data_IF_407790939771
#
_entry.id   IF_407790939771
#
_cell.length_a   1.000
_cell.length_b   1.000
_cell.length_c   1.000
_cell.angle_alpha   90.00
_cell.angle_beta   90.00
_cell.angle_gamma   90.00
#
_symmetry.space_group_name_H-M   'P 1'
#
loop_
_entity.id
_entity.type
_entity.pdbx_description
1 polymer ?
#
# COMPACT_ATOMS: atom_id res chain seq x y z
N UNK A 1 -13.88 10.21 2.69
CA UNK A 1 -12.71 10.55 3.18
C UNK A 1 -12.96 11.96 3.14
N UNK A 2 -12.54 12.90 4.14
CA UNK A 2 -12.56 14.38 4.38
C UNK A 2 -11.35 14.82 4.90
N UNK A 3 -10.89 16.28 4.37
CA UNK A 3 -9.71 16.79 4.81
C UNK A 3 -8.67 16.12 5.31
N UNK A 4 -8.34 14.57 4.02
CA UNK A 4 -6.76 14.41 4.40
C UNK A 4 -5.35 14.96 3.48
N UNK A 5 -4.76 15.95 4.00
CA UNK A 5 -3.68 17.00 3.65
C UNK A 5 -2.29 16.06 4.44
N UNK A 6 -1.67 15.82 3.68
CA UNK A 6 0.20 15.39 4.07
C UNK A 6 0.84 15.57 3.14
N UNK A 7 2.27 15.57 3.31
CA UNK A 7 3.11 15.54 2.09
C UNK A 7 4.26 13.74 2.65
N UNK A 8 4.87 13.85 1.51
CA UNK A 8 6.13 13.03 1.72
C UNK A 8 7.41 13.07 0.60
N UNK A 9 8.43 13.39 1.50
CA UNK A 9 9.87 13.64 1.08
C UNK A 9 10.41 12.66 0.08
N UNK A 10 11.47 12.82 -0.78
CA UNK A 10 12.03 11.66 -1.18
C UNK A 10 12.88 11.02 -0.10
N UNK A 11 12.59 9.88 -0.45
CA UNK A 11 12.93 8.65 0.51
C UNK A 11 12.48 8.65 1.53
N UNK A 12 11.73 8.95 1.96
CA UNK A 12 11.05 8.52 3.09
C UNK A 12 10.22 7.43 2.76
N UNK A 13 9.98 6.82 4.41
CA UNK A 13 9.65 6.04 4.82
C UNK A 13 7.60 5.98 5.53
N UNK A 14 7.22 6.06 5.09
CA UNK A 14 5.75 6.75 5.31
C UNK A 14 4.43 5.49 5.67
N UNK A 15 4.67 5.35 6.96
CA UNK A 15 3.17 4.33 7.65
C UNK A 15 1.73 5.21 7.31
N UNK A 16 1.14 4.35 7.12
CA UNK A 16 -0.41 4.65 7.06
C UNK A 16 -0.97 3.92 7.89
N UNK A 17 -1.47 4.41 9.26
CA UNK A 17 -2.26 2.99 9.73
C UNK A 17 -3.20 3.67 10.28
N UNK A 18 -4.72 3.19 10.39
CA UNK A 18 -5.27 3.08 10.74
C UNK A 18 -7.08 2.14 10.21
N UNK A 19 -7.79 1.73 10.82
CA UNK A 19 -9.05 0.38 11.48
C UNK A 19 -9.30 0.25 9.85
N UNK A 20 -10.17 -0.83 9.21
CA UNK A 20 -10.63 -1.21 8.35
C UNK A 20 -11.32 -0.45 8.31
N UNK A 21 -12.01 0.31 6.88
CA UNK A 21 -12.93 1.21 6.04
C UNK A 21 -12.36 2.17 6.44
N UNK A 22 -11.36 3.01 7.13
CA UNK A 22 -10.44 4.10 7.38
C UNK A 22 -10.54 4.87 5.82
N UNK A 23 -10.43 3.86 4.75
CA UNK A 23 -10.26 4.39 3.40
C UNK A 23 -8.67 4.43 3.08
N UNK A 24 -7.63 3.75 3.71
CA UNK A 24 -6.59 3.73 2.99
C UNK A 24 -6.84 3.23 1.58
N UNK A 25 -6.87 2.34 1.38
CA UNK A 25 -7.03 1.37 -0.11
C UNK A 25 -7.80 2.91 -1.21
N UNK A 26 -8.61 3.38 -0.84
CA UNK A 26 -9.37 4.62 -1.37
C UNK A 26 -8.16 5.63 -2.05
N UNK A 27 -7.79 6.34 -0.32
CA UNK A 27 -6.73 6.91 -0.84
C UNK A 27 -5.06 6.40 -1.79
N UNK A 28 -4.81 5.33 -1.60
CA UNK A 28 -4.12 4.83 -2.82
C UNK A 28 -4.74 4.70 -4.12
N UNK A 29 -5.70 4.34 -3.88
CA UNK A 29 -6.71 4.30 -5.35
C UNK A 29 -7.00 5.89 -6.08
N UNK A 30 -7.10 6.66 -5.04
CA UNK A 30 -6.67 8.28 -6.17
C UNK A 30 -5.13 8.39 -6.12
N UNK A 31 -4.28 7.99 -5.27
CA UNK A 31 -3.01 8.56 -5.29
C UNK A 31 -2.56 7.47 -6.98
N UNK A 32 -2.92 6.42 -6.99
CA UNK A 32 -2.62 6.06 -8.74
C UNK A 32 -3.65 6.29 -9.82
N UNK A 33 -4.22 7.34 -9.36
CA UNK A 33 -5.22 7.98 -10.36
C UNK A 33 -6.14 6.98 -10.95
N UNK A 34 -6.85 5.86 -10.04
CA UNK A 34 -7.76 5.08 -10.11
C UNK A 34 -9.10 5.41 -10.06
N UNK A 35 -9.03 6.05 -8.83
CA UNK A 35 -10.24 7.28 -8.20
C UNK A 35 -9.98 8.37 -9.14
N UNK A 36 -10.48 8.92 -9.46
CA UNK A 36 -10.59 10.66 -10.17
C UNK A 36 -11.99 11.44 -9.59
N UNK A 37 -12.57 10.98 -9.42
CA UNK A 37 -13.67 11.81 -8.67
C UNK A 37 -13.41 11.97 -6.99
N UNK A 38 -12.41 13.28 -6.95
CA UNK A 38 -12.50 13.51 -5.39
C UNK A 38 -12.40 15.07 -5.14
N UNK A 39 -12.79 15.73 -4.28
CA UNK A 39 -11.98 17.19 -3.82
C UNK A 39 -10.36 17.27 -3.80
N UNK A 40 -10.10 18.68 -3.99
CA UNK A 40 -8.88 18.67 -3.65
C UNK A 40 -7.50 18.25 -4.66
N UNK A 41 -6.52 17.69 -4.22
CA UNK A 41 -5.41 17.76 -5.08
C UNK A 41 -3.87 17.04 -4.72
N UNK A 42 -3.92 16.17 -6.03
CA UNK A 42 -2.92 15.40 -5.41
C UNK A 42 -1.56 15.19 -6.54
N UNK A 43 -0.30 15.69 -5.87
CA UNK A 43 0.90 15.60 -6.22
C UNK A 43 1.68 14.81 -6.27
N UNK A 44 1.94 14.36 -7.36
CA UNK A 44 3.03 13.37 -7.53
C UNK A 44 4.39 14.11 -8.30
N UNK A 45 5.53 14.17 -7.63
CA UNK A 45 6.90 14.54 -8.12
C UNK A 45 6.60 16.25 -8.66
N UNK A 46 5.70 16.70 -7.65
CA UNK A 46 5.80 18.40 -8.17
C UNK A 46 4.50 18.06 -9.37
N UNK A 47 3.58 17.34 -10.03
CA UNK A 47 2.89 17.34 -10.79
C UNK A 47 1.30 16.87 -10.19
N UNK A 48 0.56 17.62 -10.73
CA UNK A 48 -1.09 16.83 -10.26
C UNK A 48 -1.29 15.84 -11.38
N UNK A 49 -1.61 14.69 -10.92
CA UNK A 49 -1.78 13.36 -11.51
C UNK A 49 -2.89 12.86 -12.48
N UNK A 50 -3.95 13.90 -12.03
CA UNK A 50 -4.77 13.93 -13.31
C UNK A 50 -4.41 15.42 -14.40
N UNK A 51 -3.30 15.97 -14.23
CA UNK A 51 -3.08 16.54 -15.63
C UNK A 51 -1.84 15.75 -15.99
N UNK A 52 -1.03 15.04 -15.76
CA UNK A 52 0.40 14.22 -15.61
C UNK A 52 0.28 12.77 -15.63
N UNK A 53 -0.17 11.95 -15.66
CA UNK A 53 -0.51 10.69 -16.04
C UNK A 53 0.91 9.81 -16.08
N UNK A 54 2.06 10.64 -16.62
CA UNK A 54 3.74 9.91 -16.48
C UNK A 54 3.81 10.03 -15.28
N UNK A 55 3.45 10.59 -14.73
CA UNK A 55 4.20 10.58 -13.02
C UNK A 55 4.22 9.07 -13.00
N UNK A 56 2.70 8.24 -13.25
CA UNK A 56 2.04 7.45 -12.33
C UNK A 56 3.46 6.10 -13.35
N UNK A 57 4.16 6.58 -13.87
CA UNK A 57 4.88 5.41 -14.44
C UNK A 57 6.34 5.55 -13.49
N UNK A 58 6.28 5.93 -12.47
CA UNK A 58 7.40 6.32 -11.59
C UNK A 58 6.94 5.56 -10.06
N UNK A 59 5.68 4.96 -10.46
CA UNK A 59 5.07 4.46 -9.26
C UNK A 59 5.08 2.90 -9.26
N UNK A 60 5.85 2.28 -8.15
CA UNK A 60 5.30 1.29 -7.96
C UNK A 60 3.95 0.83 -6.86
N UNK A 61 3.40 -0.09 -7.18
CA UNK A 61 1.78 -0.17 -7.20
C UNK A 61 1.75 -2.10 -6.14
N UNK A 62 1.88 -2.51 -4.90
CA UNK A 62 1.63 -3.49 -4.39
C UNK A 62 -0.03 -3.73 -3.69
N UNK A 63 -0.93 -4.08 -4.51
CA UNK A 63 -1.98 -3.98 -3.85
C UNK A 63 -2.16 -5.14 -2.48
N UNK A 64 -3.65 -5.24 -1.66
CA UNK A 64 -3.89 -6.25 -1.19
C UNK A 64 -3.82 -7.28 -1.92
N UNK A 65 -3.54 -7.97 -0.85
CA UNK A 65 -3.46 -9.73 -1.48
C UNK A 65 -4.84 -10.00 -1.69
N UNK A 66 -4.84 -10.87 -2.83
CA UNK A 66 -5.34 -12.11 -3.31
C UNK A 66 -5.19 -13.35 -3.85
N UNK A 67 -4.97 -14.38 -3.22
CA UNK A 67 -4.06 -15.34 -3.22
C UNK A 67 -3.96 -15.60 -4.65
N UNK A 68 -3.55 -16.12 -5.53
CA UNK A 68 -3.04 -16.97 -6.53
C UNK A 68 -3.44 -18.32 -6.56
N UNK A 69 -4.77 -18.29 -7.85
CA UNK A 69 -4.96 -20.30 -7.82
C UNK A 69 -3.60 -20.73 -8.36
N UNK A 70 -3.62 -22.27 -7.65
CA UNK A 70 -2.59 -22.94 -7.72
C UNK A 70 -2.28 -23.40 -9.42
N UNK A 71 -3.73 -23.50 -10.18
CA UNK A 71 -3.95 -23.68 -11.20
C UNK A 71 -3.22 -22.36 -12.30
N UNK A 72 -2.85 -21.07 -11.89
CA UNK A 72 -2.90 -20.16 -12.50
C UNK A 72 -1.55 -20.18 -13.47
N UNK A 73 -1.54 -20.17 -14.88
CA UNK A 73 -0.59 -20.88 -15.73
C UNK A 73 0.79 -19.83 -16.00
N UNK A 74 0.48 -18.40 -15.41
CA UNK A 74 1.79 -18.02 -15.65
C UNK A 74 2.64 -18.12 -14.68
N UNK A 75 4.10 -17.97 -14.93
CA UNK A 75 5.09 -17.66 -14.79
C UNK A 75 5.81 -16.92 -13.94
N UNK A 76 6.67 -16.59 -12.95
CA UNK A 76 7.05 -15.71 -12.27
C UNK A 76 7.92 -14.38 -13.11
N UNK A 77 8.54 -14.83 -14.36
CA UNK A 77 9.18 -14.11 -15.52
C UNK A 77 8.08 -13.03 -15.93
N UNK A 78 6.51 -14.08 -16.31
CA UNK A 78 5.49 -13.59 -17.40
C UNK A 78 5.00 -12.69 -16.40
N UNK A 79 4.55 -12.57 -14.65
CA UNK A 79 4.00 -12.07 -13.77
C UNK A 79 4.92 -10.39 -13.76
N UNK A 80 6.53 -10.49 -13.66
CA UNK A 80 6.98 -9.33 -13.16
C UNK A 80 7.15 -8.58 -14.60
N UNK A 81 7.01 -9.26 -15.51
CA UNK A 81 6.91 -8.82 -16.98
C UNK A 81 5.75 -7.53 -17.14
N UNK A 82 4.54 -8.42 -16.92
CA UNK A 82 3.56 -7.00 -16.59
C UNK A 82 3.70 -5.85 -15.89
N UNK A 83 4.64 -5.86 -15.16
CA UNK A 83 5.34 -4.65 -14.91
C UNK A 83 5.56 -2.96 -15.12
N UNK A 84 5.78 -3.86 -16.62
CA UNK A 84 6.42 -2.94 -18.12
C UNK A 84 5.85 -2.74 -18.67
N UNK A 85 4.36 -3.22 -18.22
CA UNK A 85 3.44 -2.43 -19.67
C UNK A 85 3.50 -1.41 -20.21
N UNK A 86 3.91 -0.75 -21.77
CA UNK A 86 3.56 0.36 -21.91
C UNK A 86 4.77 0.52 -22.46
N UNK A 87 6.39 -0.17 -21.88
CA UNK A 87 7.86 0.16 -21.92
C UNK A 87 8.06 -1.32 -22.58
N UNK A 88 9.27 -0.90 -23.64
CA UNK A 88 10.11 -2.19 -24.16
C UNK A 88 10.28 -2.73 -23.18
N UNK A 89 9.83 -4.24 -23.62
CA UNK A 89 10.49 -5.41 -22.15
C UNK A 89 11.53 -5.32 -22.43
N UNK A 90 12.19 -5.21 -21.44
CA UNK A 90 13.91 -5.49 -20.90
C UNK A 90 14.23 -7.13 -20.09
N UNK A 91 14.61 -7.76 -20.62
CA UNK A 91 14.94 -8.98 -19.59
C UNK A 91 15.66 -8.96 -18.76
N UNK A 92 16.63 -7.97 -18.96
CA UNK A 92 17.65 -7.88 -17.36
C UNK A 92 16.95 -7.41 -16.50
N UNK A 93 16.22 -6.44 -16.67
CA UNK A 93 15.51 -5.34 -15.92
C UNK A 93 14.47 -6.52 -14.92
N UNK A 94 13.89 -7.32 -16.05
CA UNK A 94 13.18 -8.66 -15.41
C UNK A 94 14.38 -9.57 -14.12
N UNK A 95 14.71 -9.85 -14.84
CA UNK A 95 15.85 -10.81 -14.11
C UNK A 95 16.37 -10.01 -13.02
N UNK A 96 16.73 -8.77 -12.63
CA UNK A 96 17.56 -8.04 -11.69
C UNK A 96 16.27 -7.71 -10.99
N UNK A 97 14.83 -7.62 -11.24
CA UNK A 97 13.50 -7.44 -10.25
C UNK A 97 13.44 -8.96 -9.61
N UNK A 98 13.48 -9.74 -9.97
CA UNK A 98 13.70 -11.26 -9.93
C UNK A 98 14.41 -11.63 -8.41
N UNK A 99 15.53 -11.43 -9.08
CA UNK A 99 17.04 -11.60 -8.21
C UNK A 99 17.17 -10.05 -7.15
N UNK A 100 16.56 -9.41 -7.07
CA UNK A 100 16.68 -8.23 -6.13
C UNK A 100 15.81 -8.83 -5.03
N UNK A 101 14.62 -9.64 -5.44
CA UNK A 101 13.60 -10.10 -3.98
C UNK A 101 13.69 -11.60 -4.01
N UNK A 102 15.24 -12.39 -4.09
CA UNK A 102 15.83 -13.29 -3.79
C UNK A 102 14.82 -14.59 -4.23
N UNK A 103 14.15 -14.41 -5.74
CA UNK A 103 13.59 -15.68 -6.18
C UNK A 103 14.41 -15.84 -8.07
N UNK A 104 15.21 -15.70 -8.08
CA UNK A 104 16.04 -15.83 -9.07
C UNK A 104 16.30 -17.71 -9.95
N UNK A 105 15.91 -18.39 -8.64
CA UNK A 105 16.22 -19.77 -9.16
C UNK A 105 14.34 -20.07 -9.43
N UNK A 106 13.87 -19.77 -9.29
CA UNK A 106 12.06 -19.70 -9.52
C UNK A 106 11.54 -18.79 -11.02
N UNK A 107 12.17 -18.00 -11.44
CA UNK A 107 11.88 -17.48 -12.64
C UNK A 107 10.76 -18.03 -13.11
N UNK A 108 11.06 -19.32 -13.71
CA UNK A 108 10.25 -19.86 -15.60
C UNK A 108 9.36 -20.91 -14.24
N UNK A 109 9.14 -20.84 -13.01
CA UNK A 109 8.47 -21.91 -12.13
C UNK A 109 6.90 -21.13 -12.32
N UNK A 110 5.89 -21.39 -12.02
CA UNK A 110 4.19 -20.72 -12.36
C UNK A 110 3.94 -20.65 -11.00
N UNK A 111 3.26 -19.00 -10.96
CA UNK A 111 3.42 -18.60 -9.70
C UNK A 111 2.44 -19.59 -8.58
N UNK A 112 1.30 -19.87 -9.04
CA UNK A 112 0.76 -21.05 -8.07
C UNK A 112 1.75 -21.98 -7.59
N UNK A 113 2.75 -22.49 -8.24
CA UNK A 113 3.20 -23.68 -7.19
C UNK A 113 4.47 -22.78 -6.16
N UNK A 114 4.54 -21.26 -5.94
CA UNK A 114 5.24 -20.55 -4.80
C UNK A 114 4.43 -20.69 -3.59
N UNK A 115 5.12 -20.64 -2.58
CA UNK A 115 4.44 -19.80 -1.50
C UNK A 115 3.67 -18.83 -1.57
N UNK A 116 2.74 -18.47 -0.10
CA UNK A 116 2.41 -16.79 0.21
C UNK A 116 3.24 -16.21 0.12
N UNK A 117 4.40 -16.51 0.77
CA UNK A 117 5.27 -14.84 0.66
C UNK A 117 6.46 -15.33 -0.26
N UNK A 118 6.70 -16.05 -1.15
CA UNK A 118 6.99 -15.96 -2.91
C UNK A 118 6.31 -15.10 -3.52
N UNK A 119 5.03 -15.94 -3.60
CA UNK A 119 4.23 -15.20 -4.60
C UNK A 119 3.99 -13.28 -4.14
N UNK A 120 3.90 -12.99 -2.84
CA UNK A 120 4.36 -11.52 -2.87
C UNK A 120 5.37 -10.95 -2.72
N UNK A 121 7.06 -12.19 -3.21
CA UNK A 121 7.88 -10.98 -3.60
C UNK A 121 7.52 -10.57 -4.89
N UNK A 122 6.86 -11.67 -5.66
CA UNK A 122 6.66 -11.95 -6.62
C UNK A 122 6.20 -10.24 -7.63
N UNK A 123 5.12 -10.37 -6.79
CA UNK A 123 4.36 -9.03 -6.70
C UNK A 123 4.90 -7.33 -6.42
N UNK A 124 6.32 -7.55 -5.81
CA UNK A 124 6.71 -6.88 -5.35
C UNK A 124 7.93 -6.24 -6.44
N UNK A 125 8.55 -7.77 -7.02
CA UNK A 125 9.43 -7.42 -8.14
C UNK A 125 8.94 -7.00 -9.20
N UNK A 126 7.55 -7.23 -9.49
CA UNK A 126 6.46 -6.76 -10.55
C UNK A 126 6.27 -5.02 -10.19
N UNK A 127 6.43 -4.80 -9.29
CA UNK A 127 6.01 -3.31 -8.95
C UNK A 127 7.17 -2.65 -8.75
N UNK A 128 8.41 -3.24 -8.51
CA UNK A 128 10.34 -2.71 -8.70
C UNK A 128 10.98 -2.78 -10.72
N UNK A 129 10.00 -3.61 -11.48
CA UNK A 129 10.78 -3.97 -12.74
C UNK A 129 10.95 -2.91 -13.66
N UNK A 130 9.99 -1.51 -13.24
CA UNK A 130 10.49 -0.57 -13.99
C UNK A 130 11.47 0.84 -12.91
N UNK A 131 11.81 0.13 -12.19
CA UNK A 131 12.56 1.09 -11.56
C UNK A 131 11.96 2.19 -10.89
N UNK A 132 10.54 2.19 -9.82
CA UNK A 132 9.81 3.30 -9.48
C UNK A 132 11.02 4.25 -7.98
N UNK A 133 10.52 5.52 -8.61
CA UNK A 133 10.83 6.49 -7.25
C UNK A 133 10.19 6.43 -6.46
N UNK A 134 8.73 5.83 -6.39
CA UNK A 134 7.63 5.46 -5.07
C UNK A 134 7.28 4.55 -5.32
N UNK A 135 7.21 3.75 -3.94
CA UNK A 135 6.15 2.09 -3.73
C UNK A 135 5.49 2.42 -3.00
N UNK A 136 4.24 2.36 -3.54
CA UNK A 136 2.98 2.42 -2.84
C UNK A 136 2.79 0.78 -2.25
N UNK A 137 2.27 0.49 -1.35
CA UNK A 137 2.16 -1.11 -0.85
C UNK A 137 1.01 -1.10 0.39
N UNK A 138 -0.42 -1.40 -0.39
CA UNK A 138 -1.64 -1.67 0.27
C UNK A 138 -1.85 -2.90 1.59
N UNK A 139 -1.33 -3.14 2.76
CA UNK A 139 -1.26 -3.68 3.45
C UNK A 139 -0.66 -5.63 3.03
N UNK A 140 0.79 -5.36 2.52
CA UNK A 140 1.30 -6.71 2.01
C UNK A 140 1.49 -7.64 2.42
N UNK A 141 1.35 -7.68 3.57
CA UNK A 141 1.93 -8.46 5.09
C UNK A 141 0.31 -8.93 5.70
N UNK A 142 -1.08 -9.23 4.92
CA UNK A 142 -2.08 -9.79 5.11
C UNK A 142 -2.35 -11.21 4.83
N UNK A 143 -2.02 -12.35 6.02
CA UNK A 143 -2.29 -13.44 6.03
C UNK A 143 -1.17 -14.40 5.39
N UNK A 144 0.23 -13.39 5.89
CA UNK A 144 1.52 -14.39 5.93
C UNK A 144 1.87 -14.18 7.12
N UNK A 145 2.60 -15.46 7.27
CA UNK A 145 3.25 -16.10 9.17
C UNK A 145 4.66 -14.91 9.09
N UNK A 146 4.90 -14.94 10.47
CA UNK A 146 5.53 -14.00 11.09
C UNK A 146 6.97 -13.89 10.98
N UNK A 147 7.30 -15.33 10.29
CA UNK A 147 9.03 -15.00 10.03
C UNK A 147 8.99 -15.10 8.37
N UNK A 148 8.11 -15.13 7.52
CA UNK A 148 7.98 -14.49 6.02
C UNK A 148 7.73 -13.23 6.06
N UNK A 149 7.23 -12.42 7.64
CA UNK A 149 6.57 -10.86 7.00
C UNK A 149 8.02 -10.26 7.82
N UNK A 150 8.96 -11.12 8.80
CA UNK A 150 10.04 -10.31 8.79
C UNK A 150 11.33 -10.41 7.74
N UNK A 151 11.03 -11.22 6.75
CA UNK A 151 12.04 -11.50 5.89
C UNK A 151 11.86 -10.24 4.96
N UNK A 152 10.10 -9.96 4.71
CA UNK A 152 9.48 -8.60 3.65
C UNK A 152 9.88 -7.81 4.49
N UNK A 153 9.92 -7.33 5.70
CA UNK A 153 9.98 -5.98 6.14
C UNK A 153 11.91 -5.71 5.89
N UNK A 154 12.51 -7.04 5.86
CA UNK A 154 13.94 -6.39 5.76
C UNK A 154 14.34 -6.11 4.29
N UNK A 155 13.21 -6.88 2.84
CA UNK A 155 13.68 -6.15 1.87
C UNK A 155 13.24 -5.42 1.82
N UNK A 156 11.99 -4.48 2.51
CA UNK A 156 10.99 -2.72 2.21
C UNK A 156 11.91 -2.47 2.83
N UNK A 157 13.26 -2.19 3.71
CA UNK A 157 14.30 -1.48 4.62
C UNK A 157 15.29 -1.42 3.51
N UNK A 158 15.39 -2.50 2.99
CA UNK A 158 16.52 -2.19 1.44
C UNK A 158 16.46 -1.50 0.60
N UNK A 159 15.10 -1.47 0.00
CA UNK A 159 14.79 -1.13 -0.90
C UNK A 159 15.05 0.40 -0.37
N UNK A 160 14.43 1.01 0.50
CA UNK A 160 14.27 2.30 1.21
C UNK A 160 15.68 2.77 1.51
N UNK A 161 16.37 2.08 2.11
CA UNK A 161 17.92 2.73 2.27
C UNK A 161 18.98 2.39 1.00
N UNK A 162 19.20 1.85 0.45
CA UNK A 162 20.22 1.50 -0.52
C UNK A 162 19.40 1.83 -1.79
N UNK A 163 18.08 1.71 -1.91
CA UNK A 163 18.12 2.26 -3.34
C UNK A 163 17.33 3.81 -3.33
N UNK A 164 17.27 4.04 -1.77
CA UNK A 164 16.52 5.34 -1.60
C UNK A 164 14.70 5.49 -2.14
N UNK A 165 14.28 4.59 -2.49
CA UNK A 165 12.94 4.34 -2.84
C UNK A 165 11.88 4.93 -1.94
N UNK A 166 11.37 5.64 -2.24
CA UNK A 166 10.33 6.22 -1.16
C UNK A 166 9.31 5.43 -0.59
N UNK A 167 8.89 5.03 0.03
CA UNK A 167 8.03 3.74 0.61
C UNK A 167 6.35 4.67 1.36
N UNK A 168 5.26 4.67 0.73
CA UNK A 168 4.31 4.44 1.38
C UNK A 168 3.42 3.32 1.43
N UNK A 169 3.38 3.07 2.85
CA UNK A 169 2.59 1.41 2.99
C UNK A 169 1.23 1.30 4.31
N UNK A 170 0.58 0.94 3.73
CA UNK A 170 -0.39 0.85 5.03
C UNK A 170 -0.16 -0.44 5.66
N UNK A 171 -0.75 -0.50 6.79
CA UNK A 171 -0.29 -1.81 8.08
C UNK A 171 -1.00 -1.62 9.10
N UNK A 172 -1.40 -2.95 9.41
CA UNK A 172 -2.09 -2.72 10.68
C UNK A 172 -1.21 -3.10 12.14
N UNK A 173 0.20 -3.23 11.42
CA UNK A 173 1.07 -3.75 12.08
C UNK A 173 1.65 -2.86 12.99
N UNK A 174 1.16 -2.55 14.33
CA UNK A 174 1.90 -0.94 14.59
C UNK A 174 3.44 -1.13 15.12
N UNK A 175 4.09 -2.18 15.21
CA UNK A 175 5.41 -2.11 15.53
C UNK A 175 6.36 -2.42 14.72
N UNK A 176 5.51 -2.46 13.49
CA UNK A 176 6.39 -3.10 12.21
C UNK A 176 6.07 -1.39 11.58
N UNK A 177 5.15 -1.11 11.60
CA UNK A 177 5.24 0.65 11.36
C UNK A 177 6.83 1.65 11.92
N UNK A 178 6.25 1.55 13.27
CA UNK A 178 7.71 1.90 14.36
C UNK A 178 8.74 1.84 14.40
N UNK A 179 9.23 0.89 13.71
CA UNK A 179 10.62 -0.06 13.72
C UNK A 179 11.04 0.59 12.11
N UNK A 180 10.04 0.63 11.40
CA UNK A 180 10.63 0.79 9.40
C UNK A 180 10.10 1.91 8.82
N UNK A 181 8.99 2.79 9.62
CA UNK A 181 8.45 4.08 8.76
C UNK A 181 9.30 5.39 9.84
N UNK A 182 9.78 6.17 8.77
CA UNK A 182 10.55 7.55 9.82
C UNK A 182 9.41 8.60 9.94
N UNK A 183 8.10 8.84 8.85
CA UNK A 183 6.55 8.76 9.12
C UNK A 183 5.78 8.14 9.10
N UNK A 184 4.73 8.63 10.12
CA UNK A 184 3.19 8.04 10.24
C UNK A 184 2.70 8.97 10.05
N UNK A 185 1.26 8.55 8.97
CA UNK A 185 -0.13 9.03 8.85
C UNK A 185 -0.92 8.37 9.21
N UNK A 186 -1.84 8.69 10.57
CA UNK A 186 -2.78 8.31 11.07
C UNK A 186 -4.50 8.62 10.56
N UNK A 187 -5.22 7.71 10.13
CA UNK A 187 -6.36 7.96 9.19
C UNK A 187 -7.35 6.71 9.83
N UNK A 188 -8.55 8.11 9.81
CA UNK A 188 -9.93 7.16 9.57
C UNK A 188 -10.96 8.41 9.32
N UNK A 189 -10.97 7.98 8.02
CA UNK A 189 -12.11 8.96 7.13
C UNK A 189 -11.33 9.89 7.07
N UNK A 190 -10.20 10.71 8.29
CA UNK A 190 -10.25 12.27 8.72
C UNK A 190 -8.64 11.77 9.19
N UNK A 191 -7.56 12.78 8.55
CA UNK A 191 -6.26 12.60 8.70
C UNK A 191 -6.46 12.85 10.56
N UNK A 192 -6.11 12.47 11.45
CA UNK A 192 -5.84 12.51 12.94
C UNK A 192 -4.08 12.80 12.82
N UNK A 193 -3.50 12.71 12.72
CA UNK A 193 -1.51 12.66 13.00
C UNK A 193 -1.18 12.10 11.36
N UNK A 194 0.19 13.60 11.10
CA UNK A 194 0.89 13.26 10.15
C UNK A 194 2.06 14.13 10.76
N UNK A 195 3.18 12.91 10.55
CA UNK A 195 4.53 13.51 11.24
C UNK A 195 5.41 12.48 11.76
N UNK A 196 6.49 12.55 12.19
CA UNK A 196 7.58 11.82 12.32
C UNK A 196 7.08 10.92 13.56
N UNK A 197 7.95 9.55 12.84
CA UNK A 197 7.26 8.24 13.58
C UNK A 197 7.75 8.33 15.09
N UNK A 198 8.63 9.12 15.44
CA UNK A 198 9.20 9.07 16.98
C UNK A 198 8.22 9.67 17.83
N UNK A 199 7.72 11.33 17.13
CA UNK A 199 7.06 12.00 18.06
C UNK A 199 5.55 11.46 17.69
N UNK A 200 4.77 10.47 17.36
CA UNK A 200 3.67 9.83 17.48
C UNK A 200 3.71 8.41 18.66
N UNK A 201 4.89 7.63 18.45
CA UNK A 201 5.07 6.45 19.12
C UNK A 201 5.91 6.67 20.53
N UNK A 202 6.59 7.82 20.63
CA UNK A 202 7.17 8.64 21.77
C UNK A 202 6.47 9.13 22.80
N UNK A 203 4.83 9.10 22.30
CA UNK A 203 3.91 9.94 23.16
C UNK A 203 2.71 9.06 23.58
N UNK A 204 2.70 8.94 24.51
CA UNK A 204 1.31 7.88 25.20
C UNK A 204 0.20 8.62 25.07
N UNK A 205 0.08 9.85 25.09
CA UNK A 205 -1.00 10.72 25.25
C UNK A 205 -1.50 10.44 23.36
N UNK A 206 -0.80 10.52 22.62
CA UNK A 206 -1.19 10.95 21.25
C UNK A 206 -1.58 9.60 20.97
N UNK A 207 -0.66 8.26 21.55
CA UNK A 207 -1.07 7.03 21.11
C UNK A 207 -2.72 6.68 21.87
N UNK A 208 -2.67 6.79 22.96
CA UNK A 208 -3.68 6.95 23.65
C UNK A 208 -5.19 7.20 22.89
N UNK A 209 -5.47 9.08 22.54
CA UNK A 209 -5.73 9.59 21.76
C UNK A 209 -6.46 8.99 20.50
N UNK A 210 -5.42 8.50 19.76
CA UNK A 210 -5.43 7.73 18.46
C UNK A 210 -6.34 6.31 18.58
N UNK A 211 -6.62 5.73 19.54
CA UNK A 211 -6.71 4.37 19.60
C UNK A 211 -8.07 4.65 20.17
N UNK A 212 -8.51 6.05 21.15
CA UNK A 212 -10.02 6.39 21.50
C UNK A 212 -11.07 6.30 20.51
N UNK A 213 -10.10 7.28 19.24
CA UNK A 213 -10.37 7.98 18.07
C UNK A 213 -10.79 6.69 17.05
N UNK A 214 -9.81 5.81 16.75
CA UNK A 214 -10.51 4.85 15.99
C UNK A 214 -11.52 3.75 16.73
N UNK A 215 -11.63 3.42 17.82
CA UNK A 215 -12.42 2.94 18.20
C UNK A 215 -14.24 3.93 18.59
N UNK A 216 -14.41 4.74 18.56
CA UNK A 216 -15.67 5.30 18.37
C UNK A 216 -15.83 5.34 16.95
N UNK A 217 -14.93 5.55 16.13
CA UNK A 217 -15.50 5.72 14.41
C UNK A 217 -15.84 3.88 14.35
N UNK A 218 -15.16 3.02 14.99
CA UNK A 218 -15.85 1.74 14.63
C UNK A 218 -17.47 1.42 15.33
N UNK A 219 -17.45 2.07 16.86
CA UNK A 219 -18.91 2.12 17.26
C UNK A 219 -19.71 2.77 16.45
N UNK A 220 -19.62 3.60 15.77
CA UNK A 220 -20.59 4.79 15.13
C UNK A 220 -20.94 3.99 14.14
N UNK A 221 -20.22 3.09 13.60
CA UNK A 221 -20.51 2.15 12.10
C UNK A 221 -21.26 0.97 12.56
N UNK A 222 -21.83 0.47 13.64
CA UNK A 222 -22.57 -0.83 14.13
C UNK A 222 -23.91 0.28 14.78
N UNK A 223 -23.65 1.23 15.37
CA UNK A 223 -25.35 1.69 15.05
C UNK A 223 -25.72 2.63 13.96
N UNK A 224 -25.47 2.15 12.66
CA UNK A 224 -26.21 2.76 11.69
C UNK A 224 -27.22 1.64 11.43
N UNK A 225 -28.15 1.85 11.89
CA UNK A 225 -29.45 0.60 11.83
C UNK A 225 -30.09 0.71 9.96
N UNK A 226 -30.44 -0.30 9.21
CA UNK A 226 -30.63 0.05 8.13
C UNK A 226 -32.14 0.45 8.16
N UNK A 227 -32.54 1.61 9.36
CA UNK A 227 -34.59 1.98 9.31
C UNK A 227 -34.74 3.04 9.13
N UNK A 228 -34.59 3.52 7.98
CA UNK A 228 -35.27 4.83 7.39
C UNK A 228 -35.28 4.61 5.96
N UNK A 229 -36.06 3.81 5.57
CA UNK A 229 -36.51 3.52 4.08
C UNK A 229 -38.23 2.91 4.08
N UNK A 230 -39.06 2.96 5.01
CA UNK A 230 -40.30 2.65 4.33
C UNK A 230 -41.44 2.89 5.17
N UNK A 231 -41.51 4.20 4.76
CA UNK A 231 -42.94 4.69 5.71
C UNK A 231 -43.54 5.98 4.34
N UNK A 232 -44.20 5.87 2.70
CA UNK A 232 -45.01 6.12 2.10
C UNK A 232 -45.46 5.29 1.26
N UNK A 233 -46.25 4.39 1.56
CA UNK A 233 -47.50 3.86 0.53
C UNK A 233 -48.46 3.51 1.69
N UNK A 234 -49.55 4.53 1.82
CA UNK A 234 -50.89 4.06 2.20
C UNK A 234 -51.91 5.04 2.68
N UNK A 235 -52.09 6.08 1.56
CA UNK A 235 -53.59 6.35 1.86
C UNK A 235 -53.45 7.31 0.45
N UNK A 236 -54.43 6.50 -0.68
CA UNK A 236 -55.52 7.10 -0.77
C UNK A 236 -55.95 5.82 -2.75
#
# INVERSE_FOLDING_TARGET
MDDISFTVDKGDFLGIIGPNGAGKTTLFQCMLGIINDFKGEINLFGSDIRQNKKTLQRVGYVPQKKSVEQTFPATVKEIVSLGMIGKKINKEAIYNAIKFVELDAYGDKRIGELSEGQQQRVIIAKALVKDPDLLILDEPTTGIDSATQEKFYDLLKKLNKDKRITIVWSSHDMNAVERLANKVACIDRKLFFHGESGDFFGNDERMKSYVEFAMQSHMNLHFRTPDDGNNNLEKS
#
